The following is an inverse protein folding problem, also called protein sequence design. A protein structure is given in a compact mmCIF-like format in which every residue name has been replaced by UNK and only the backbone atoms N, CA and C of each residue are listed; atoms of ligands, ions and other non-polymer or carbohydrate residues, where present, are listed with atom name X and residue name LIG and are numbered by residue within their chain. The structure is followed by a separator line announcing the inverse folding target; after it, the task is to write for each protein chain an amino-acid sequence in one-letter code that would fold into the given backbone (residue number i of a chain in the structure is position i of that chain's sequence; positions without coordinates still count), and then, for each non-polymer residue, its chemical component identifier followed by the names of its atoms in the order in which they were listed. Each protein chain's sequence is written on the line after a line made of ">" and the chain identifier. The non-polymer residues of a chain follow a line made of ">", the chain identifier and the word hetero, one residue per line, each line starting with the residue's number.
data_IF_129776596520
#
_entry.id   IF_129776596520
#
_cell.length_a   1.000
_cell.length_b   1.000
_cell.length_c   1.000
_cell.angle_alpha   90.00
_cell.angle_beta   90.00
_cell.angle_gamma   90.00
#
_symmetry.space_group_name_H-M   'P 1'
#
loop_
_entity.id
_entity.type
_entity.pdbx_description
1 polymer ?
#
# COMPACT_ATOMS: atom_id res chain seq x y z
N UNK A 1 -1.96 17.23 5.22
CA UNK A 1 -2.42 16.14 5.47
C UNK A 1 -3.46 14.95 5.20
N UNK A 2 -3.22 13.99 4.52
CA UNK A 2 -4.19 13.34 3.92
C UNK A 2 -4.71 12.09 4.59
N UNK A 3 -5.78 12.61 5.53
CA UNK A 3 -6.28 11.42 6.19
C UNK A 3 -6.81 10.31 5.39
N UNK A 4 -6.01 9.32 5.31
CA UNK A 4 -6.94 7.81 4.63
C UNK A 4 -8.34 7.94 5.53
N UNK A 5 -9.00 7.24 5.07
CA UNK A 5 -10.21 6.50 5.78
C UNK A 5 -10.40 5.85 6.68
N UNK A 6 -10.84 5.55 7.93
CA UNK A 6 -10.39 4.53 8.54
C UNK A 6 -10.23 3.30 7.91
N UNK A 7 -11.04 2.74 7.43
CA UNK A 7 -11.30 1.24 6.69
C UNK A 7 -9.81 1.19 5.93
N UNK A 8 -9.66 2.10 4.94
CA UNK A 8 -8.31 2.56 4.48
C UNK A 8 -6.96 2.24 5.04
N UNK A 9 -7.05 2.84 5.89
CA UNK A 9 -5.84 2.90 7.11
C UNK A 9 -5.79 1.70 7.47
N UNK A 10 -6.85 1.23 8.18
CA UNK A 10 -7.17 -0.59 8.33
C UNK A 10 -6.49 -1.63 6.89
N UNK A 11 -6.64 -1.21 6.18
CA UNK A 11 -6.26 -2.45 4.83
C UNK A 11 -5.19 -2.19 4.84
N UNK A 12 -3.83 -0.86 4.87
CA UNK A 12 -2.82 -0.48 4.75
C UNK A 12 -1.70 -1.07 5.99
N UNK A 13 -2.44 -0.94 6.96
CA UNK A 13 -1.76 -1.53 8.30
C UNK A 13 -1.71 -2.83 8.84
N UNK A 14 -3.11 -3.88 7.72
CA UNK A 14 -2.62 -5.19 8.17
C UNK A 14 -2.13 -6.01 6.70
N UNK A 15 -1.75 -5.32 5.46
CA UNK A 15 -0.94 -5.57 4.33
C UNK A 15 0.35 -5.70 4.73
N UNK A 16 0.41 -4.12 5.60
CA UNK A 16 2.14 -3.82 5.97
C UNK A 16 2.49 -5.18 7.23
N UNK A 17 1.59 -5.22 8.13
CA UNK A 17 1.77 -6.38 9.26
C UNK A 17 2.49 -7.54 8.59
N UNK A 18 1.79 -8.07 7.57
CA UNK A 18 2.09 -9.52 6.84
C UNK A 18 3.77 -8.96 6.39
N UNK A 19 4.23 -7.89 5.55
CA UNK A 19 5.57 -7.95 5.08
C UNK A 19 6.54 -7.80 6.32
N UNK A 20 5.98 -6.92 7.20
CA UNK A 20 6.88 -6.29 8.32
C UNK A 20 7.03 -8.17 9.40
N UNK A 21 6.38 -8.51 9.24
CA UNK A 21 6.26 -9.92 9.98
C UNK A 21 7.65 -10.67 9.38
N UNK A 22 8.02 -10.64 8.23
CA UNK A 22 8.36 -11.57 7.35
C UNK A 22 10.21 -10.47 7.31
N UNK A 23 9.87 -9.78 8.11
CA UNK A 23 11.53 -9.09 8.04
C UNK A 23 11.36 -8.07 7.48
N UNK A 24 11.27 -7.80 6.04
CA UNK A 24 10.78 -6.51 5.46
C UNK A 24 10.61 -5.08 6.32
N UNK A 25 11.69 -3.71 5.97
CA UNK A 25 11.21 -2.77 6.82
C UNK A 25 10.83 -1.69 6.09
N UNK A 26 9.90 -0.84 6.81
CA UNK A 26 9.21 0.25 6.11
C UNK A 26 9.61 1.08 5.49
N UNK A 27 10.78 1.61 6.11
CA UNK A 27 11.46 2.69 4.85
C UNK A 27 12.19 1.90 3.52
N UNK A 28 11.96 0.23 3.40
CA UNK A 28 12.06 -0.25 1.75
C UNK A 28 11.09 -0.64 0.92
N UNK A 29 9.71 0.14 1.78
CA UNK A 29 8.44 -0.41 0.98
C UNK A 29 7.73 0.45 0.79
N UNK A 30 6.93 0.52 -0.43
CA UNK A 30 6.14 1.40 -1.05
C UNK A 30 4.48 0.98 -1.36
N UNK A 31 3.55 2.17 -1.30
CA UNK A 31 2.15 1.14 -1.72
C UNK A 31 2.45 1.88 -3.08
N UNK A 32 1.98 0.64 -3.67
CA UNK A 32 1.74 0.99 -4.98
C UNK A 32 0.06 1.61 -5.58
N UNK A 33 -0.49 2.20 -6.52
CA UNK A 33 -2.22 2.39 -6.21
C UNK A 33 -1.88 2.96 -7.50
N UNK A 34 -3.50 2.76 -7.70
CA UNK A 34 -3.78 3.91 -9.07
C UNK A 34 -3.69 5.01 -9.20
N UNK A 35 -3.42 5.35 -10.33
CA UNK A 35 -3.03 7.23 -10.78
C UNK A 35 -3.93 7.82 -10.51
N UNK A 36 -5.22 7.10 -10.70
CA UNK A 36 -6.02 7.97 -10.49
C UNK A 36 -7.39 8.04 -9.36
N UNK A 37 -6.73 7.22 -8.06
CA UNK A 37 -6.98 7.25 -6.95
C UNK A 37 -6.77 8.43 -6.16
N UNK A 38 -7.37 8.56 -5.64
CA UNK A 38 -7.39 10.30 -4.76
C UNK A 38 -5.81 9.99 -3.78
N UNK A 39 -5.54 8.76 -3.21
CA UNK A 39 -4.71 8.44 -2.76
C UNK A 39 -3.18 8.55 -3.34
N UNK A 40 -3.07 9.08 -4.56
CA UNK A 40 -2.09 8.82 -5.78
C UNK A 40 -1.23 10.06 -5.79
N UNK A 41 -2.34 11.32 -4.88
CA UNK A 41 -1.89 12.39 -4.84
C UNK A 41 -0.48 12.65 -4.22
N UNK A 42 -0.73 11.58 -2.54
CA UNK A 42 0.12 12.06 -1.56
C UNK A 42 1.36 11.24 -1.69
N UNK A 43 2.49 11.73 -1.44
CA UNK A 43 3.65 10.96 -1.76
C UNK A 43 3.70 10.10 -0.52
N UNK A 44 3.36 10.67 0.40
CA UNK A 44 3.75 9.60 1.79
C UNK A 44 2.31 9.27 2.80
N UNK A 45 2.10 8.41 3.27
CA UNK A 45 1.01 8.61 4.26
C UNK A 45 1.41 8.01 5.77
N UNK A 46 1.43 8.36 6.72
CA UNK A 46 1.24 7.79 7.79
C UNK A 46 0.91 6.16 8.27
N UNK A 47 1.17 5.93 9.12
CA UNK A 47 0.90 4.40 9.53
C UNK A 47 1.08 3.92 10.97
N UNK A 48 0.52 2.79 11.16
CA UNK A 48 0.56 2.21 12.90
C UNK A 48 2.50 2.43 13.25
N UNK A 49 3.02 1.77 11.47
CA UNK A 49 4.52 1.34 11.53
C UNK A 49 5.50 2.31 11.29
N UNK A 50 5.14 3.69 10.63
CA UNK A 50 5.62 4.68 10.26
C UNK A 50 5.10 5.37 9.23
N UNK A 51 6.30 6.56 8.28
CA UNK A 51 5.60 6.91 7.18
C UNK A 51 5.88 5.92 6.05
N UNK A 52 4.66 5.59 5.43
CA UNK A 52 5.05 4.98 4.07
C UNK A 52 4.84 5.49 3.15
N UNK A 53 5.61 5.27 2.02
CA UNK A 53 5.91 5.94 0.26
C UNK A 53 4.32 5.37 -0.14
N UNK A 54 4.13 6.71 -1.39
CA UNK A 54 2.93 6.42 -1.85
C UNK A 54 3.58 6.91 -3.22
N UNK A 55 3.41 5.68 -4.39
CA UNK A 55 3.99 5.69 -5.49
C UNK A 55 2.90 5.17 -6.75
N UNK A 56 1.99 6.25 -7.70
CA UNK A 56 1.10 5.48 -8.43
C UNK A 56 1.76 4.54 -9.97
N UNK A 57 1.27 3.78 -9.96
CA UNK A 57 1.98 2.87 -10.72
C UNK A 57 0.86 2.39 -11.87
N UNK A 58 0.95 3.10 -13.28
CA UNK A 58 0.56 3.35 -14.26
C UNK A 58 -0.05 1.73 -14.79
N UNK A 59 -0.15 0.94 -14.55
CA UNK A 59 -0.66 -0.12 -14.86
C UNK A 59 -1.30 -0.96 -13.75
N UNK A 60 -1.79 -0.51 -12.50
CA UNK A 60 -2.45 -0.74 -11.54
C UNK A 60 -4.23 0.08 -11.75
N UNK A 61 -4.80 -1.31 -11.59
CA UNK A 61 -6.44 -1.23 -12.29
C UNK A 61 -6.93 -0.27 -10.87
N UNK A 62 -8.48 0.58 -10.71
CA UNK A 62 -8.87 1.08 -10.35
C UNK A 62 -9.49 0.06 -8.99
N UNK A 63 -9.32 0.32 -7.73
CA UNK A 63 -9.53 0.19 -6.72
C UNK A 63 -8.58 -1.19 -6.49
N UNK A 64 -7.75 -1.27 -6.82
CA UNK A 64 -7.06 -2.38 -6.58
C UNK A 64 -5.38 -1.35 -6.07
N UNK A 65 -4.68 -2.07 -4.95
CA UNK A 65 -3.26 -1.74 -4.34
C UNK A 65 -2.45 -2.50 -3.88
N UNK A 66 -1.35 -2.05 -3.64
CA UNK A 66 -0.43 -3.32 -3.12
C UNK A 66 1.05 -2.75 -2.67
N UNK A 67 1.49 -3.75 -1.62
CA UNK A 67 2.56 -2.60 -0.90
C UNK A 67 3.93 -3.51 -1.73
N UNK A 68 4.90 -3.22 -2.00
CA UNK A 68 6.16 -3.80 -2.47
C UNK A 68 7.48 -3.59 -1.75
N UNK A 69 8.26 -4.59 -1.44
CA UNK A 69 9.52 -3.64 -0.92
C UNK A 69 10.23 -3.61 -2.11
N UNK A 70 11.27 -2.34 -2.12
CA UNK A 70 12.22 -2.01 -3.25
C UNK A 70 13.34 -3.13 -3.76
N UNK A 71 13.28 -3.05 -5.21
CA UNK A 71 13.88 -4.30 -5.40
C UNK A 71 15.46 -4.25 -5.26
N UNK A 72 15.92 -2.82 -5.23
CA UNK A 72 17.20 -2.66 -4.90
C UNK A 72 17.88 -3.24 -3.91
N UNK A 73 16.81 -3.56 -2.36
CA UNK A 73 17.32 -4.31 -1.14
C UNK A 73 16.88 -5.40 -0.90
N UNK A 74 17.62 -6.42 -1.90
CA UNK A 74 17.79 -8.34 -1.15
C UNK A 74 16.18 -8.38 -0.60
N UNK A 75 14.90 -8.70 -0.93
CA UNK A 75 13.42 -8.35 -0.07
C UNK A 75 12.53 -8.48 -1.90
N UNK A 76 11.57 -9.59 -1.56
CA UNK A 76 10.30 -10.06 -2.54
C UNK A 76 9.19 -9.59 -1.34
N UNK A 77 9.23 -8.88 -0.07
CA UNK A 77 8.30 -8.22 0.66
C UNK A 77 6.61 -7.81 -0.26
N UNK A 78 5.69 -8.84 -0.38
CA UNK A 78 5.26 -8.24 -1.53
C UNK A 78 3.36 -8.20 -0.46
N UNK A 79 2.34 -7.75 -0.39
CA UNK A 79 1.47 -7.86 0.13
C UNK A 79 0.08 -6.85 -0.62
N UNK A 80 -1.25 -7.79 -0.74
CA UNK A 80 -2.10 -6.59 -1.54
C UNK A 80 -2.67 -6.15 -0.28
N UNK A 81 -2.99 -4.71 -0.93
CA UNK A 81 -3.79 -3.52 0.11
C UNK A 81 -5.60 -4.01 -0.07
N UNK A 82 -5.81 -4.09 -1.68
CA UNK A 82 -7.14 -4.23 -2.23
C UNK A 82 -6.90 -5.58 -3.65
N UNK A 83 -7.71 -5.82 -3.59
CA UNK A 83 -7.92 -6.91 -4.73
C UNK A 83 -9.54 -6.50 -5.79
N UNK A 84 -9.44 -6.92 -6.95
CA UNK A 84 -10.90 -6.92 -7.53
C UNK A 84 -11.60 -7.72 -6.99
N UNK A 85 -11.59 -8.50 -6.43
CA UNK A 85 -12.29 -9.98 -6.35
C UNK A 85 -13.34 -9.34 -4.94
N UNK A 86 -12.97 -8.91 -3.95
CA UNK A 86 -13.45 -8.37 -2.72
C UNK A 86 -14.50 -7.71 -2.79
N UNK A 87 -15.03 -6.85 -3.93
CA UNK A 87 -16.05 -6.28 -4.18
C UNK A 87 -16.98 -6.48 -4.61
N UNK A 88 -17.85 -7.89 -4.17
CA UNK A 88 -19.40 -7.98 -4.75
C UNK A 88 -19.51 -6.68 -4.51
N UNK A 89 -20.62 -6.32 -6.22
CA UNK A 89 -20.99 -5.26 -6.01
C UNK A 89 -22.37 -5.49 -5.25
N UNK A 90 -22.67 -4.62 -4.25
CA UNK A 90 -23.45 -4.46 -3.56
C UNK A 90 -24.77 -2.85 -3.79
#
# INVERSE_FOLDING_TARGET
>A
MSTLIPKAAQMVDDALRQVIQKGSRIENLKLVVCPSAPISQNQTIETRFGVLRVEPGMYVPKKVAYIIEDPLRKGFGFAWVSKRDEIREG
#
